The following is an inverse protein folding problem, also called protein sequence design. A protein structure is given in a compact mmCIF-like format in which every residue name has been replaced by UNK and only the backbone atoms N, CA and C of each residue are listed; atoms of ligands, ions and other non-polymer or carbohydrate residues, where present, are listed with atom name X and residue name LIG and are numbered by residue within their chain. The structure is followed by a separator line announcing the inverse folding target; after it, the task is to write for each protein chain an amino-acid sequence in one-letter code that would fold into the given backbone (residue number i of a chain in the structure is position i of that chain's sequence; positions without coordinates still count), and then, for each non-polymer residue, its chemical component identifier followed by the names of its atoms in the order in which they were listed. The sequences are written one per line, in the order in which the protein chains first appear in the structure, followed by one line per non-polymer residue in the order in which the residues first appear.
data_IF_472449407587
#
_entry.id   IF_472449407587
#
_cell.length_a   1.000
_cell.length_b   1.000
_cell.length_c   1.000
_cell.angle_alpha   90.00
_cell.angle_beta   90.00
_cell.angle_gamma   90.00
#
_symmetry.space_group_name_H-M   'P 1'
#
loop_
_entity.id
_entity.type
_entity.pdbx_description
1 polymer ?
#
# COMPACT_ATOMS: atom_id res chain seq x y z
N UNK A 1 16.14 3.14 4.12
CA UNK A 1 15.54 2.07 3.56
C UNK A 1 16.43 1.90 2.46
N UNK A 2 17.12 2.40 2.04
CA UNK A 2 17.52 1.94 0.28
C UNK A 2 18.87 -0.03 0.70
N UNK A 3 19.48 0.36 1.92
CA UNK A 3 19.95 -1.06 2.04
C UNK A 3 18.99 -2.50 2.96
N UNK A 4 17.73 -1.88 2.79
CA UNK A 4 16.83 -3.14 3.26
C UNK A 4 16.37 -3.82 1.36
N UNK A 5 16.52 -2.69 0.90
CA UNK A 5 15.83 -3.20 -0.69
C UNK A 5 16.99 -3.75 -1.58
N UNK A 6 18.16 -3.59 -1.24
CA UNK A 6 19.53 -4.22 -1.64
C UNK A 6 18.98 -5.81 -0.91
N UNK A 7 19.19 -5.67 0.14
CA UNK A 7 19.34 -6.91 0.65
C UNK A 7 17.60 -7.63 0.16
N UNK A 8 16.65 -7.12 0.12
CA UNK A 8 15.40 -7.83 -0.02
C UNK A 8 15.78 -8.44 -1.42
N UNK A 9 16.22 -7.50 -3.05
CA UNK A 9 16.73 -7.99 -3.79
C UNK A 9 17.61 -9.10 -3.68
N UNK A 10 18.66 -9.32 -2.66
CA UNK A 10 19.52 -10.14 -3.26
C UNK A 10 18.79 -12.08 -2.40
N UNK A 11 17.76 -11.41 -1.57
CA UNK A 11 17.13 -13.15 -0.89
C UNK A 11 16.01 -13.51 -1.61
N UNK A 12 15.34 -12.84 -2.43
CA UNK A 12 14.20 -13.26 -3.58
C UNK A 12 14.71 -13.85 -4.34
N UNK A 13 13.80 -15.26 -4.55
CA UNK A 13 13.95 -15.88 -6.02
C UNK A 13 13.13 -15.62 -7.27
N UNK A 14 12.17 -14.82 -7.10
CA UNK A 14 11.14 -14.27 -8.14
C UNK A 14 10.11 -14.82 -8.34
N UNK A 15 8.87 -13.71 -7.95
CA UNK A 15 7.45 -13.95 -7.73
C UNK A 15 7.37 -13.76 -6.31
N UNK A 16 8.01 -13.71 -5.66
CA UNK A 16 7.64 -13.02 -4.17
C UNK A 16 7.56 -11.77 -3.95
N UNK A 17 6.80 -11.38 -3.13
CA UNK A 17 6.15 -10.05 -2.53
C UNK A 17 6.96 -9.77 -0.78
N UNK A 18 8.06 -9.33 -0.73
CA UNK A 18 8.90 -8.68 0.64
C UNK A 18 8.24 -7.53 0.74
N UNK A 19 8.25 -7.90 2.28
CA UNK A 19 7.97 -6.69 3.21
C UNK A 19 8.53 -6.72 3.91
N UNK A 20 8.98 -5.12 4.45
CA UNK A 20 10.20 -4.46 5.09
C UNK A 20 9.50 -3.88 6.61
N UNK A 21 10.08 -4.27 7.35
CA UNK A 21 9.98 -4.27 8.88
C UNK A 21 10.49 -2.68 8.80
N UNK A 22 9.43 -1.62 8.79
CA UNK A 22 10.20 -0.21 9.26
C UNK A 22 10.24 0.33 10.37
N UNK A 23 9.49 -0.43 11.73
CA UNK A 23 9.96 0.19 12.97
C UNK A 23 8.29 0.36 13.42
N UNK A 24 8.58 1.03 14.05
CA UNK A 24 7.20 1.67 14.82
C UNK A 24 6.64 2.85 14.03
N UNK A 25 5.31 2.84 14.07
CA UNK A 25 4.57 3.95 12.86
C UNK A 25 4.70 5.49 13.92
N UNK A 26 4.87 6.52 12.52
CA UNK A 26 5.30 7.58 13.02
C UNK A 26 3.88 8.56 13.04
N UNK A 27 3.32 9.43 14.14
CA UNK A 27 2.32 10.40 13.90
C UNK A 27 3.18 11.92 12.84
N UNK A 28 2.47 11.81 11.53
CA UNK A 28 2.60 13.43 10.88
C UNK A 28 3.16 14.05 11.51
N UNK A 29 2.32 14.31 12.30
CA UNK A 29 1.86 15.92 13.65
C UNK A 29 3.57 15.88 14.27
N UNK A 30 4.17 14.81 14.82
CA UNK A 30 5.03 14.68 15.47
C UNK A 30 6.16 15.22 14.11
N UNK A 31 5.84 14.49 13.62
CA UNK A 31 7.21 14.80 12.12
C UNK A 31 7.37 16.44 11.64
N UNK A 32 6.10 16.97 11.83
CA UNK A 32 6.08 18.30 11.06
C UNK A 32 6.18 18.84 12.43
N UNK A 33 6.36 19.15 13.76
CA UNK A 33 6.64 19.62 14.82
C UNK A 33 8.27 19.57 14.63
N UNK A 34 8.61 18.63 14.88
CA UNK A 34 10.60 18.32 14.76
C UNK A 34 11.15 19.03 13.47
N UNK A 35 10.21 18.79 12.63
CA UNK A 35 11.09 19.16 11.58
C UNK A 35 11.02 21.23 11.68
N UNK A 36 10.09 21.75 12.16
CA UNK A 36 9.61 23.71 12.97
C UNK A 36 10.90 23.36 13.40
N UNK A 37 11.52 22.74 14.41
CA UNK A 37 11.85 23.09 15.66
C UNK A 37 13.58 22.69 14.93
N UNK A 38 13.62 21.33 14.44
CA UNK A 38 15.10 21.34 13.16
C UNK A 38 15.81 22.61 12.54
N UNK A 39 14.70 23.63 12.28
CA UNK A 39 14.76 24.59 11.62
C UNK A 39 15.20 26.15 12.52
N UNK A 40 15.19 25.92 13.66
CA UNK A 40 15.46 26.77 14.91
C UNK A 40 14.26 27.73 15.35
N UNK A 41 12.98 26.73 14.64
CA UNK A 41 11.59 27.56 15.05
C UNK A 41 10.46 26.92 16.24
N UNK A 42 10.01 28.27 16.68
CA UNK A 42 8.57 27.14 17.15
C UNK A 42 7.56 27.10 16.99
N UNK A 43 7.03 25.82 16.95
CA UNK A 43 5.73 25.45 16.17
C UNK A 43 4.85 26.25 16.91
N UNK A 44 3.99 26.69 16.21
CA UNK A 44 2.03 27.68 16.80
C UNK A 44 2.37 28.62 17.30
N UNK A 45 4.20 29.22 17.01
CA UNK A 45 4.38 30.82 17.31
C UNK A 45 4.96 31.02 16.15
N UNK A 46 5.83 30.25 15.99
CA UNK A 46 6.70 31.26 14.61
C UNK A 46 6.08 30.31 13.23
N UNK A 47 5.76 29.24 13.21
CA UNK A 47 5.28 28.37 11.86
C UNK A 47 3.52 27.77 12.21
N UNK A 48 2.65 28.01 12.39
CA UNK A 48 1.44 27.66 12.54
C UNK A 48 1.27 26.23 11.99
N UNK A 49 0.39 25.19 12.44
CA UNK A 49 -0.13 24.08 11.98
C UNK A 49 -1.44 23.97 11.52
N UNK A 50 -1.51 24.17 10.72
CA UNK A 50 -3.17 24.22 10.09
C UNK A 50 -3.63 22.72 9.28
N UNK A 51 -4.68 22.17 9.78
CA UNK A 51 -4.72 20.41 9.86
C UNK A 51 -5.64 21.25 8.48
N UNK A 52 -5.40 20.73 7.50
CA UNK A 52 -6.36 20.38 6.30
C UNK A 52 -7.18 18.79 6.37
N UNK A 53 -8.06 18.50 5.45
CA UNK A 53 -8.99 17.25 5.52
C UNK A 53 -7.85 16.80 4.65
N UNK A 54 -7.94 15.01 4.94
CA UNK A 54 -7.63 14.56 3.97
C UNK A 54 -7.90 13.92 2.41
N UNK A 55 -6.91 14.58 1.53
CA UNK A 55 -6.94 14.33 0.55
C UNK A 55 -8.32 12.93 -0.20
N UNK A 56 -8.78 13.00 -1.46
CA UNK A 56 -9.66 12.11 -2.05
C UNK A 56 -8.84 10.84 -1.98
N UNK A 57 -9.49 9.68 -0.94
CA UNK A 57 -8.48 8.26 -1.19
C UNK A 57 -7.15 8.41 -0.51
N UNK A 58 -6.85 9.15 0.38
CA UNK A 58 -5.57 9.19 1.49
C UNK A 58 -6.13 8.52 2.92
N UNK A 59 -5.52 7.44 2.94
CA UNK A 59 -5.56 6.80 4.25
C UNK A 59 -5.37 7.23 5.74
N UNK A 60 -5.73 7.45 6.63
CA UNK A 60 -4.90 7.86 7.77
C UNK A 60 -3.86 6.58 8.33
N UNK A 61 -3.69 5.48 8.23
CA UNK A 61 -2.83 5.02 8.31
C UNK A 61 -2.75 4.01 7.34
N UNK A 62 -1.25 3.49 7.07
CA UNK A 62 -0.82 2.75 6.34
C UNK A 62 -0.92 1.18 7.30
N UNK A 63 -1.64 0.00 6.58
CA UNK A 63 -1.26 -1.18 7.07
C UNK A 63 0.08 -1.67 6.14
N UNK A 64 1.14 -2.35 6.96
CA UNK A 64 1.48 -3.13 6.77
C UNK A 64 1.47 -4.08 5.55
N UNK A 65 0.53 -4.75 5.85
CA UNK A 65 -0.47 -6.07 5.54
C UNK A 65 -1.59 -6.10 5.83
N UNK A 66 -2.60 -6.35 4.96
CA UNK A 66 -3.87 -7.02 5.22
C UNK A 66 -3.98 -7.98 6.25
N UNK A 67 -5.05 -7.90 6.76
CA UNK A 67 -4.87 -9.00 8.54
C UNK A 67 -5.24 -10.40 7.84
N UNK A 68 -5.85 -10.21 6.52
CA UNK A 68 -5.92 -11.78 6.22
C UNK A 68 -4.53 -12.36 5.18
N UNK A 69 -3.89 -11.92 5.13
CA UNK A 69 -2.53 -11.83 4.33
C UNK A 69 -1.58 -12.02 5.49
N UNK A 70 -1.26 -13.52 5.98
CA UNK A 70 -0.42 -13.52 6.63
C UNK A 70 1.19 -13.49 6.16
N UNK A 71 2.63 -13.53 7.03
CA UNK A 71 3.89 -12.80 6.30
C UNK A 71 4.40 -14.68 7.80
N UNK A 72 5.62 -14.77 6.49
CA UNK A 72 6.52 -15.59 6.77
C UNK A 72 7.81 -15.18 7.11
N UNK A 73 8.88 -15.62 7.98
CA UNK A 73 9.96 -14.83 8.37
C UNK A 73 10.94 -15.23 7.14
N UNK A 74 11.66 -14.61 6.67
CA UNK A 74 12.92 -14.85 5.65
C UNK A 74 14.39 -14.98 6.77
N UNK A 75 15.45 -15.13 6.40
CA UNK A 75 16.49 -15.40 7.11
C UNK A 75 17.15 -13.73 7.48
N UNK A 76 16.47 -12.69 7.31
CA UNK A 76 16.78 -11.68 7.59
C UNK A 76 15.63 -11.00 8.56
N UNK A 77 16.15 -10.54 10.19
CA UNK A 77 15.01 -10.14 10.96
C UNK A 77 14.00 -8.74 10.58
N UNK A 78 14.42 -8.37 9.71
CA UNK A 78 13.42 -7.09 9.52
C UNK A 78 12.74 -7.26 8.21
N UNK A 79 12.90 -8.49 7.29
CA UNK A 79 12.24 -8.37 5.81
C UNK A 79 11.33 -9.88 5.92
N UNK A 80 10.18 -9.66 5.55
CA UNK A 80 9.16 -10.68 5.76
C UNK A 80 8.83 -10.86 4.34
N UNK A 81 8.40 -12.59 3.99
CA UNK A 81 7.53 -12.71 3.10
C UNK A 81 5.71 -12.60 3.35
N UNK A 82 5.75 -12.05 2.14
CA UNK A 82 4.08 -11.87 2.41
C UNK A 82 3.15 -13.54 1.54
N UNK A 83 2.10 -14.32 2.06
CA UNK A 83 1.64 -14.85 1.83
C UNK A 83 0.77 -14.64 0.76
N UNK A 84 0.82 -14.84 -0.39
CA UNK A 84 0.38 -14.36 -1.88
C UNK A 84 -0.93 -15.14 -1.94
N UNK A 85 -2.18 -15.10 -1.82
CA UNK A 85 -3.62 -15.89 -2.42
C UNK A 85 -3.17 -16.45 -3.88
N UNK A 86 -3.52 -17.31 -4.14
CA UNK A 86 -3.16 -17.89 -5.69
C UNK A 86 -4.18 -17.43 -6.25
N UNK A 87 -4.29 -16.50 -7.34
CA UNK A 87 -5.08 -16.24 -8.41
C UNK A 87 -5.63 -17.30 -9.43
N UNK A 88 -6.67 -17.45 -9.46
CA UNK A 88 -7.17 -18.02 -11.17
C UNK A 88 -6.59 -17.13 -12.06
N UNK A 89 -5.83 -17.76 -12.83
CA UNK A 89 -5.57 -17.02 -14.42
C UNK A 89 -6.31 -17.17 -15.40
N UNK A 90 -7.44 -18.33 -15.40
CA UNK A 90 -8.19 -17.97 -16.28
C UNK A 90 -9.88 -17.25 -15.98
N UNK A 91 -9.81 -17.10 -14.65
CA UNK A 91 -11.46 -16.35 -14.51
C UNK A 91 -10.68 -14.93 -14.05
N UNK A 92 -9.30 -14.47 -14.25
CA UNK A 92 -8.26 -12.90 -14.31
C UNK A 92 -8.49 -12.84 -15.83
N UNK A 93 -7.86 -13.88 -16.47
CA UNK A 93 -8.00 -13.13 -18.36
C UNK A 93 -9.23 -13.11 -18.64
N UNK A 94 -10.51 -13.99 -18.26
CA UNK A 94 -11.80 -13.94 -18.76
C UNK A 94 -12.05 -12.69 -18.99
N UNK A 95 -11.62 -12.44 -17.13
CA UNK A 95 -12.18 -10.76 -16.62
C UNK A 95 -11.82 -9.92 -17.65
N UNK A 96 -10.68 -9.77 -17.58
CA UNK A 96 -9.43 -8.56 -18.55
C UNK A 96 -10.48 -8.25 -19.74
N UNK A 97 -10.37 -9.65 -20.36
CA UNK A 97 -11.11 -9.31 -21.65
C UNK A 97 -12.99 -8.96 -22.04
N UNK A 98 -13.54 -9.20 -20.44
CA UNK A 98 -14.93 -8.62 -20.29
C UNK A 98 -14.54 -6.97 -20.42
N UNK A 99 -13.70 -6.99 -19.06
CA UNK A 99 -13.51 -5.49 -19.04
C UNK A 99 -13.04 -4.59 -20.41
N UNK A 100 -12.08 -4.89 -20.76
CA UNK A 100 -11.51 -4.50 -22.19
C UNK A 100 -12.62 -4.11 -23.26
N UNK A 101 -13.72 -5.16 -23.48
CA UNK A 101 -14.83 -4.93 -24.60
C UNK A 101 -15.69 -3.91 -23.94
N UNK A 102 -15.94 -4.01 -22.46
CA UNK A 102 -16.77 -2.72 -21.62
C UNK A 102 -16.09 -1.24 -22.07
N UNK A 103 -14.32 -1.11 -21.67
CA UNK A 103 -14.12 -0.06 -21.59
C UNK A 103 -14.81 0.88 -22.78
N UNK A 104 -14.37 0.22 -24.12
CA UNK A 104 -14.71 0.74 -25.15
C UNK A 104 -16.33 1.47 -25.71
N UNK A 105 -17.46 0.89 -24.54
CA UNK A 105 -18.50 1.50 -25.00
C UNK A 105 -19.13 2.05 -23.42
N UNK A 106 -17.97 2.46 -22.50
CA UNK A 106 -18.15 3.35 -21.36
C UNK A 106 -19.86 3.13 -20.42
N UNK A 107 -19.59 1.87 -20.39
CA UNK A 107 -20.86 1.53 -19.75
C UNK A 107 -19.74 1.26 -18.20
N UNK A 108 -20.23 1.86 -17.32
CA UNK A 108 -19.58 2.49 -16.21
C UNK A 108 -20.35 0.83 -14.89
N UNK A 109 -21.51 0.62 -15.12
CA UNK A 109 -22.16 -0.04 -14.45
C UNK A 109 -21.69 -1.44 -14.66
N UNK A 110 -21.62 -1.81 -16.11
CA UNK A 110 -21.21 -3.16 -16.16
C UNK A 110 -19.99 -3.28 -15.95
N UNK A 111 -18.98 -2.18 -15.99
CA UNK A 111 -17.12 -2.48 -15.70
C UNK A 111 -17.59 -2.21 -14.47
N UNK A 112 -18.25 -1.59 -13.15
CA UNK A 112 -18.05 -2.33 -11.44
C UNK A 112 -18.72 -3.41 -11.41
N UNK A 113 -19.48 -3.97 -12.19
CA UNK A 113 -20.27 -5.26 -11.59
C UNK A 113 -18.84 -6.03 -11.82
N UNK A 114 -17.89 -6.19 -13.49
CA UNK A 114 -17.15 -7.28 -13.51
C UNK A 114 -16.18 -6.95 -12.85
N UNK A 115 -15.43 -5.54 -11.94
CA UNK A 115 -14.15 -5.42 -11.14
C UNK A 115 -14.75 -6.23 -9.83
N UNK A 116 -16.23 -6.05 -9.27
CA UNK A 116 -16.82 -6.63 -8.39
C UNK A 116 -16.59 -8.33 -8.27
N UNK A 117 -16.78 -8.86 -9.44
CA UNK A 117 -16.69 -10.13 -9.64
C UNK A 117 -15.57 -11.22 -9.68
N UNK A 118 -14.56 -9.60 -10.06
CA UNK A 118 -13.34 -10.16 -10.48
C UNK A 118 -12.34 -10.05 -8.79
N UNK A 119 -12.60 -8.85 -8.04
CA UNK A 119 -12.09 -8.59 -6.43
C UNK A 119 -13.20 -8.54 -5.32
N UNK A 120 -13.31 -9.90 -4.88
CA UNK A 120 -14.17 -9.55 -4.18
C UNK A 120 -14.61 -8.68 -2.86
N UNK A 121 -13.20 -7.82 -2.41
CA UNK A 121 -13.14 -7.04 -1.92
C UNK A 121 -13.47 -5.37 -2.33
N UNK A 122 -13.91 -5.57 -3.69
CA UNK A 122 -14.22 -4.15 -3.88
C UNK A 122 -15.62 -3.90 -4.09
N UNK A 123 -15.26 -2.81 -3.43
CA UNK A 123 -16.86 -2.04 -2.54
C UNK A 123 -17.56 -0.48 -3.62
#
# INVERSE_FOLDING_TARGET
ACLLVLQAGAIGRGGEVLVLDMGKPIRILDLAREMIRLSGLEPDKDIPIVFTEPRPGEKFFEEILMAEEGVVSTQHQKIFMAKLARVDRDLLNSGLEKLKKQADSGDKETIIKILKELIPSYG
#
